data_IF_136296938992
#
_entry.id   IF_136296938992
#
_cell.length_a   1.000
_cell.length_b   1.000
_cell.length_c   1.000
_cell.angle_alpha   90.00
_cell.angle_beta   90.00
_cell.angle_gamma   90.00
#
_symmetry.space_group_name_H-M   'P 1'
#
loop_
_entity.id
_entity.type
_entity.pdbx_description
1 polymer ?
#
# COMPACT_ATOMS: atom_id res chain seq x y z
N UNK A 1 -5.60 -7.68 16.89
CA UNK A 1 -5.24 -7.85 15.59
C UNK A 1 -3.57 -7.93 16.34
N UNK A 2 -2.86 -9.30 16.30
CA UNK A 2 -1.67 -9.39 17.47
C UNK A 2 -0.68 -8.92 16.47
N UNK A 3 0.24 -8.22 16.52
CA UNK A 3 1.61 -7.69 16.44
C UNK A 3 2.16 -8.78 16.85
N UNK A 4 3.07 -9.88 16.21
CA UNK A 4 3.49 -11.43 17.18
C UNK A 4 5.20 -11.54 16.33
N UNK A 5 6.13 -11.89 17.30
CA UNK A 5 7.12 -12.43 16.44
C UNK A 5 6.76 -13.79 15.98
N UNK A 6 7.79 -13.94 14.76
CA UNK A 6 7.48 -15.65 14.48
C UNK A 6 7.31 -16.97 15.44
N UNK A 7 8.07 -16.49 16.60
CA UNK A 7 8.00 -17.37 17.40
C UNK A 7 6.86 -17.30 18.34
N UNK A 8 5.95 -16.08 18.70
CA UNK A 8 5.03 -16.03 19.12
C UNK A 8 3.54 -16.40 18.69
N UNK A 9 3.76 -16.42 17.47
CA UNK A 9 2.72 -17.47 15.92
C UNK A 9 3.00 -18.72 16.56
N UNK A 10 4.81 -19.28 16.59
CA UNK A 10 5.24 -20.72 16.41
C UNK A 10 4.52 -21.51 17.70
N UNK A 11 4.61 -21.00 18.80
CA UNK A 11 4.26 -20.83 20.31
C UNK A 11 2.51 -21.01 20.21
N UNK A 12 1.99 -20.29 19.45
CA UNK A 12 0.13 -20.15 19.45
C UNK A 12 -0.42 -21.63 18.59
N UNK A 13 0.33 -21.83 17.18
CA UNK A 13 -0.13 -22.40 16.44
C UNK A 13 0.16 -23.93 17.44
N UNK A 14 1.34 -24.41 17.76
CA UNK A 14 1.38 -25.44 18.78
C UNK A 14 0.50 -25.77 20.07
N UNK A 15 -0.08 -24.75 20.43
CA UNK A 15 -1.09 -24.65 21.70
C UNK A 15 -2.90 -25.22 21.29
N UNK A 16 -2.58 -24.66 19.66
CA UNK A 16 -4.33 -24.33 19.45
C UNK A 16 -4.27 -25.85 17.86
N UNK A 17 -3.13 -26.29 17.33
CA UNK A 17 -3.38 -27.08 16.00
C UNK A 17 -2.63 -28.22 16.66
N UNK A 18 -2.55 -29.27 15.59
CA UNK A 18 -2.10 -30.98 15.13
C UNK A 18 -0.45 -30.45 14.66
N UNK A 19 0.20 -30.89 14.95
CA UNK A 19 1.79 -30.64 14.91
C UNK A 19 1.81 -30.86 13.22
N UNK A 20 1.32 -31.02 12.15
CA UNK A 20 1.52 -31.34 10.93
C UNK A 20 0.44 -30.12 10.49
N UNK A 21 -0.84 -29.75 10.85
CA UNK A 21 -1.68 -28.10 10.79
C UNK A 21 -0.56 -27.46 10.97
N UNK A 22 0.22 -27.17 12.49
CA UNK A 22 0.68 -26.30 12.87
C UNK A 22 1.97 -26.08 11.98
N UNK A 23 2.53 -26.69 11.38
CA UNK A 23 4.06 -26.51 10.11
C UNK A 23 3.47 -26.31 8.73
N UNK A 24 1.83 -26.79 8.44
CA UNK A 24 1.69 -26.37 6.89
C UNK A 24 1.30 -24.36 7.26
N UNK A 25 0.34 -24.29 8.85
CA UNK A 25 0.11 -22.99 9.22
C UNK A 25 1.44 -21.98 9.12
N UNK A 26 1.83 -22.18 10.00
CA UNK A 26 3.60 -21.23 9.59
C UNK A 26 4.34 -21.46 8.77
N UNK A 27 3.98 -22.21 7.59
CA UNK A 27 4.46 -22.59 6.25
C UNK A 27 3.67 -21.22 5.46
N UNK A 28 2.51 -20.77 5.80
CA UNK A 28 1.77 -19.42 5.10
C UNK A 28 2.23 -18.25 5.73
N UNK A 29 3.20 -17.82 6.77
CA UNK A 29 3.59 -16.75 7.36
C UNK A 29 4.50 -15.87 6.64
N UNK A 30 3.64 -15.00 6.45
CA UNK A 30 4.72 -14.04 5.65
C UNK A 30 4.82 -12.45 6.38
N UNK A 31 5.97 -12.08 6.58
CA UNK A 31 6.43 -10.84 6.84
C UNK A 31 5.25 -9.78 6.62
N UNK A 32 5.27 -8.71 7.35
CA UNK A 32 3.90 -7.74 6.77
C UNK A 32 4.07 -6.66 7.51
N UNK A 33 3.77 -5.61 7.23
CA UNK A 33 4.26 -4.01 7.46
C UNK A 33 2.48 -3.50 7.74
N UNK A 34 1.65 -3.36 9.14
CA UNK A 34 1.00 -2.69 9.23
C UNK A 34 0.76 -1.01 9.10
N UNK A 35 -0.03 -0.46 8.47
CA UNK A 35 -0.28 1.37 8.54
C UNK A 35 -0.98 1.29 9.55
N UNK A 36 -1.13 2.42 10.23
CA UNK A 36 -1.26 3.47 11.09
C UNK A 36 -1.60 4.92 10.86
N UNK A 37 -2.57 5.28 11.05
CA UNK A 37 -3.15 6.45 11.26
C UNK A 37 -1.49 7.51 11.59
N UNK A 38 -1.44 8.07 10.90
CA UNK A 38 -0.24 9.10 11.42
C UNK A 38 -1.03 9.94 12.39
N UNK A 39 -0.42 10.22 13.66
CA UNK A 39 -1.07 11.84 14.39
C UNK A 39 0.32 12.59 14.82
N UNK A 40 -0.44 14.11 14.53
CA UNK A 40 0.53 14.90 15.36
C UNK A 40 1.29 15.79 14.63
N UNK A 41 2.67 15.10 14.93
CA UNK A 41 4.47 15.62 13.80
C UNK A 41 4.77 14.51 12.68
N UNK A 42 4.04 13.20 13.12
CA UNK A 42 4.10 12.17 11.55
C UNK A 42 4.21 12.48 10.74
N UNK A 43 5.60 11.79 10.20
CA UNK A 43 5.88 12.15 8.57
C UNK A 43 5.10 11.01 8.27
N UNK A 44 3.82 10.73 6.89
CA UNK A 44 3.64 9.52 7.02
C UNK A 44 3.98 8.79 5.65
N UNK A 45 4.76 7.17 5.91
CA UNK A 45 5.00 6.90 5.08
C UNK A 45 4.01 6.43 3.65
N UNK A 46 2.81 6.58 3.79
CA UNK A 46 1.33 6.18 2.75
C UNK A 46 0.37 7.58 3.01
N UNK A 47 0.42 8.18 2.01
CA UNK A 47 -1.14 8.79 2.06
C UNK A 47 -2.02 8.86 1.46
N UNK A 48 -3.42 8.37 1.63
CA UNK A 48 -4.55 8.16 1.13
C UNK A 48 -5.42 9.10 0.65
N UNK A 49 -5.69 9.11 -0.62
CA UNK A 49 -6.96 9.65 -0.92
C UNK A 49 -5.78 11.14 -1.50
N UNK A 50 -6.66 12.61 -1.60
CA UNK A 50 -6.14 13.78 -2.04
C UNK A 50 -5.58 13.90 -3.43
N UNK A 51 -4.74 15.02 -3.74
CA UNK A 51 -4.22 14.76 -5.25
C UNK A 51 -2.38 14.62 -4.91
N UNK A 52 -2.70 13.69 -5.86
CA UNK A 52 -0.91 12.78 -6.07
C UNK A 52 -0.24 13.88 -6.22
N UNK A 53 1.03 14.13 -5.84
CA UNK A 53 2.01 15.05 -5.70
C UNK A 53 2.74 14.59 -7.34
N UNK A 54 2.49 15.10 -8.41
CA UNK A 54 3.34 14.54 -9.76
C UNK A 54 4.32 15.78 -10.12
N UNK A 55 5.32 15.48 -10.18
CA UNK A 55 6.34 16.43 -11.09
C UNK A 55 5.59 17.32 -11.87
N UNK A 56 5.82 18.46 -11.86
CA UNK A 56 4.89 19.92 -12.54
C UNK A 56 5.37 19.53 -14.20
N UNK A 57 4.10 19.55 -14.79
CA UNK A 57 3.58 19.23 -16.09
C UNK A 57 3.77 17.75 -16.87
N UNK A 58 3.71 16.70 -15.85
CA UNK A 58 3.52 15.45 -15.74
C UNK A 58 2.34 14.89 -16.34
N UNK A 59 1.52 14.30 -17.39
CA UNK A 59 0.44 14.42 -17.60
C UNK A 59 -0.41 13.56 -16.70
N UNK A 60 -1.90 13.65 -16.53
CA UNK A 60 -2.34 13.10 -15.52
C UNK A 60 -2.52 11.29 -16.03
N UNK A 61 -2.84 10.44 -15.80
CA UNK A 61 -2.73 8.97 -16.33
C UNK A 61 -3.42 8.60 -16.72
N UNK A 62 -3.75 8.32 -17.54
CA UNK A 62 -4.96 7.43 -18.83
C UNK A 62 -4.58 6.12 -18.47
N UNK A 63 -5.65 4.87 -18.85
CA UNK A 63 -6.03 4.23 -19.08
C UNK A 63 -6.40 3.82 -20.49
N UNK A 64 -6.04 3.41 -21.57
CA UNK A 64 -6.01 3.34 -22.83
C UNK A 64 -7.34 2.76 -22.74
N UNK A 65 -8.71 3.46 -23.47
CA UNK A 65 -9.64 2.62 -23.62
C UNK A 65 -10.89 2.99 -22.36
N UNK A 66 -10.32 3.39 -21.26
CA UNK A 66 -10.56 3.15 -20.14
C UNK A 66 -11.01 4.86 -19.39
N UNK A 67 -9.84 5.81 -19.78
CA UNK A 67 -9.98 6.91 -19.48
C UNK A 67 -9.46 7.04 -18.21
N UNK A 68 -9.79 8.33 -17.80
CA UNK A 68 -8.47 8.69 -16.31
C UNK A 68 -8.37 7.91 -15.26
N UNK A 69 -7.26 7.77 -14.71
CA UNK A 69 -7.20 7.03 -13.46
C UNK A 69 -7.71 7.74 -12.35
N UNK A 70 -8.26 6.92 -11.15
CA UNK A 70 -8.82 7.90 -10.03
C UNK A 70 -7.35 7.44 -8.79
N UNK A 71 -6.76 8.44 -8.29
CA UNK A 71 -5.83 8.29 -7.50
C UNK A 71 -6.02 7.71 -6.30
N UNK A 72 -5.61 6.57 -5.61
CA UNK A 72 -6.09 5.91 -4.35
C UNK A 72 -5.13 6.16 -3.13
N UNK A 73 -3.65 6.10 -3.18
CA UNK A 73 -2.76 6.38 -2.70
C UNK A 73 -1.15 6.35 -3.00
N UNK A 74 -0.40 7.71 -2.17
CA UNK A 74 0.82 6.99 -2.69
C UNK A 74 1.59 6.57 -1.44
N UNK A 75 2.83 5.77 -1.65
CA UNK A 75 3.65 4.82 -0.92
C UNK A 75 5.13 5.63 -1.01
N UNK A 76 5.76 6.38 0.19
CA UNK A 76 6.89 6.27 0.08
C UNK A 76 8.02 5.44 0.65
N UNK A 77 8.31 4.83 -0.58
CA UNK A 77 9.16 3.58 0.24
C UNK A 77 10.34 3.44 0.59
N UNK A 78 11.05 5.05 0.84
CA UNK A 78 12.43 5.22 1.83
C UNK A 78 11.72 5.26 2.69
N UNK A 79 10.44 5.35 2.91
CA UNK A 79 10.49 5.17 4.59
C UNK A 79 9.36 3.92 5.13
N UNK A 80 9.27 2.86 3.98
CA UNK A 80 8.96 1.37 4.81
C UNK A 80 10.05 0.61 4.81
N UNK A 81 9.72 -0.56 5.85
CA UNK A 81 10.64 -1.34 5.96
C UNK A 81 10.86 -2.28 5.83
N UNK A 82 11.67 -1.74 4.35
CA UNK A 82 11.60 -3.23 2.81
C UNK A 82 13.26 -4.35 3.33
N UNK A 83 13.82 -4.01 4.12
CA UNK A 83 14.58 -4.96 4.88
C UNK A 83 13.48 -6.07 5.81
N UNK A 84 12.38 -5.79 6.02
CA UNK A 84 11.65 -6.84 7.19
C UNK A 84 10.66 -7.00 6.31
N UNK A 85 10.63 -6.61 5.39
CA UNK A 85 9.49 -7.34 4.14
C UNK A 85 10.02 -8.60 3.51
N UNK A 86 9.17 -9.43 2.27
CA UNK A 86 9.61 -10.63 1.84
C UNK A 86 9.26 -10.31 0.52
N UNK A 87 9.31 -8.85 -0.07
CA UNK A 87 9.07 -8.11 -1.48
C UNK A 87 9.54 -7.35 -1.79
N UNK A 88 10.41 -7.56 -3.11
CA UNK A 88 11.13 -6.62 -3.78
C UNK A 88 10.79 -5.22 -3.92
N UNK A 89 10.26 -4.48 -2.94
CA UNK A 89 10.18 -3.16 -3.09
C UNK A 89 11.38 -2.23 -3.18
N UNK A 90 11.11 -0.78 -4.17
CA UNK A 90 12.54 -0.23 -4.27
C UNK A 90 12.64 0.47 -2.84
N UNK A 91 14.41 0.96 -2.73
CA UNK A 91 14.74 1.64 -1.80
C UNK A 91 14.03 3.01 -1.28
N UNK A 92 13.89 3.34 -3.03
CA UNK A 92 13.37 4.92 -2.57
C UNK A 92 12.70 5.31 -3.71
N UNK A 93 11.85 6.67 -3.90
CA UNK A 93 10.96 7.03 -4.51
C UNK A 93 9.67 7.20 -3.65
N UNK A 94 8.26 7.22 -5.11
CA UNK A 94 7.13 6.91 -4.62
C UNK A 94 6.39 6.56 -5.21
N UNK A 95 5.63 5.14 -4.65
CA UNK A 95 4.73 4.40 -5.70
C UNK A 95 2.99 5.17 -5.69
N UNK A 96 2.75 5.40 -6.66
CA UNK A 96 1.61 5.83 -6.70
C UNK A 96 0.04 4.48 -7.37
N UNK A 97 -0.55 4.13 -6.27
CA UNK A 97 -1.95 3.39 -6.33
C UNK A 97 -2.48 4.23 -6.79
N UNK A 98 -3.49 3.74 -8.05
CA UNK A 98 -4.42 4.43 -9.10
C UNK A 98 -5.63 3.32 -9.13
N UNK A 99 -7.00 3.34 -9.66
CA UNK A 99 -7.94 2.14 -10.02
C UNK A 99 -8.66 3.35 -11.31
N UNK A 100 -9.38 2.49 -11.59
CA UNK A 100 -10.00 2.38 -12.57
C UNK A 100 -11.60 3.44 -11.88
N UNK A 101 -11.93 4.83 -12.80
CA UNK A 101 -12.95 5.14 -12.47
C UNK A 101 -13.70 5.80 -13.52
N UNK A 102 -15.26 5.32 -12.86
CA UNK A 102 -15.77 5.64 -13.92
C UNK A 102 -16.34 7.15 -13.95
N UNK A 103 -16.23 7.66 -12.36
CA UNK A 103 -17.07 9.02 -12.46
C UNK A 103 -16.13 10.24 -13.01
N UNK A 104 -14.66 9.79 -13.55
CA UNK A 104 -13.83 10.77 -14.12
C UNK A 104 -14.17 10.95 -15.51
N UNK A 105 -14.96 9.96 -16.06
CA UNK A 105 -15.19 9.79 -17.30
C UNK A 105 -16.53 11.20 -17.88
N UNK A 106 -17.39 11.43 -16.68
CA UNK A 106 -18.37 12.61 -16.86
C UNK A 106 -17.52 13.64 -16.60
N UNK A 107 -16.27 13.91 -15.85
CA UNK A 107 -16.04 14.97 -15.74
C UNK A 107 -14.90 15.90 -16.57
N UNK A 108 -14.55 15.44 -17.37
CA UNK A 108 -13.63 15.39 -18.66
C UNK A 108 -14.25 16.72 -19.75
N UNK A 109 -15.19 17.03 -19.43
CA UNK A 109 -15.65 18.12 -20.36
C UNK A 109 -15.41 19.53 -19.29
N UNK A 110 -14.25 19.35 -18.14
CA UNK A 110 -14.12 20.07 -17.06
C UNK A 110 -12.61 20.28 -16.73
N UNK A 111 -11.92 20.65 -17.52
CA UNK A 111 -10.18 20.36 -17.45
C UNK A 111 -10.19 21.51 -15.84
N UNK A 112 -9.85 20.64 -14.86
CA UNK A 112 -9.47 21.43 -13.91
C UNK A 112 -7.92 20.03 -13.27
N UNK A 113 -7.29 20.26 -13.88
CA UNK A 113 -6.02 19.76 -13.44
C UNK A 113 -4.75 20.69 -13.48
N UNK A 114 -4.89 21.45 -11.89
CA UNK A 114 -3.65 22.25 -11.77
C UNK A 114 -3.82 24.06 -12.30
N UNK A 115 -3.75 24.17 -10.89
CA UNK A 115 -3.44 25.82 -10.99
C UNK A 115 -2.37 25.79 -9.68
#
# INVERSE_FOLDING_TARGET
MTHGSRDAFRSLALRHLPPDDAEKWLGLLRPGARLRAATGADVPAVRLGGLPALPAGSPWPVWDGHGPLSFIASVDCARLPTAALDIGLPESGTLLLRRRSERLLRDSGRTRWCH
#
